data_IF_215836125197
#
_entry.id   IF_215836125197
#
_cell.length_a   1.000
_cell.length_b   1.000
_cell.length_c   1.000
_cell.angle_alpha   90.00
_cell.angle_beta   90.00
_cell.angle_gamma   90.00
#
_symmetry.space_group_name_H-M   'P 1'
#
loop_
_entity.id
_entity.type
_entity.pdbx_description
1 polymer ?
#
# COMPACT_ATOMS: atom_id res chain seq x y z
N UNK A 1 -9.11 -7.51 22.38
CA UNK A 1 -8.05 -7.29 22.93
C UNK A 1 -7.22 -8.96 22.97
N UNK A 2 -6.01 -9.01 23.03
CA UNK A 2 -5.02 -10.11 22.85
C UNK A 2 -4.98 -10.72 24.68
N UNK A 3 -4.82 -9.91 25.72
CA UNK A 3 -5.31 -9.63 27.12
C UNK A 3 -6.42 -10.75 27.50
N UNK A 4 -7.66 -9.96 26.59
CA UNK A 4 -9.13 -10.86 27.01
C UNK A 4 -9.47 -11.95 26.45
N UNK A 5 -8.39 -12.49 25.47
CA UNK A 5 -8.22 -13.87 24.50
C UNK A 5 -7.88 -14.70 25.74
N UNK A 6 -6.84 -14.24 26.43
CA UNK A 6 -5.48 -15.05 27.13
C UNK A 6 -6.61 -15.41 28.65
N UNK A 7 -7.35 -14.00 29.03
CA UNK A 7 -8.22 -14.18 30.14
C UNK A 7 -9.19 -15.61 29.81
N UNK A 8 -9.95 -15.29 28.89
CA UNK A 8 -11.02 -16.62 28.32
C UNK A 8 -10.13 -17.89 28.49
N UNK A 9 -9.09 -18.17 28.22
CA UNK A 9 -8.09 -19.09 28.65
C UNK A 9 -7.78 -19.68 29.67
N UNK A 10 -8.38 -19.13 30.47
CA UNK A 10 -7.75 -19.28 32.14
C UNK A 10 -6.59 -18.61 32.78
N UNK A 11 -5.88 -17.80 31.65
CA UNK A 11 -4.54 -17.09 32.21
C UNK A 11 -4.60 -15.81 32.60
N UNK A 12 -3.85 -15.29 33.41
CA UNK A 12 -4.38 -13.72 33.90
C UNK A 12 -2.78 -13.06 33.49
N UNK A 13 -2.31 -12.37 32.22
CA UNK A 13 -1.26 -11.99 32.16
C UNK A 13 -1.16 -10.52 31.92
N UNK A 14 -0.13 -9.58 32.62
CA UNK A 14 0.23 -8.08 32.67
C UNK A 14 0.67 -7.84 31.08
N UNK A 15 0.07 -6.55 30.40
CA UNK A 15 0.54 -5.78 29.30
C UNK A 15 2.09 -6.23 28.79
N UNK A 16 2.64 -5.64 29.83
CA UNK A 16 4.14 -6.24 29.77
C UNK A 16 4.54 -7.65 29.10
N UNK A 17 4.07 -8.46 30.17
CA UNK A 17 4.53 -9.76 29.67
C UNK A 17 3.88 -10.27 28.32
N UNK A 18 3.16 -9.94 27.98
CA UNK A 18 2.12 -9.80 26.94
C UNK A 18 3.20 -9.60 25.16
N UNK A 19 3.06 -8.08 25.92
CA UNK A 19 4.34 -7.52 25.16
C UNK A 19 5.58 -8.59 24.72
N UNK A 20 6.06 -8.47 26.19
CA UNK A 20 7.63 -9.30 26.08
C UNK A 20 7.45 -10.49 24.86
N UNK A 21 6.47 -11.57 25.33
CA UNK A 21 6.10 -13.03 25.11
C UNK A 21 6.03 -12.53 23.10
N UNK A 22 5.29 -11.39 22.51
CA UNK A 22 4.65 -11.33 21.47
C UNK A 22 6.28 -11.01 20.98
N UNK A 23 7.46 -9.91 21.15
CA UNK A 23 8.38 -9.48 20.79
C UNK A 23 9.20 -10.32 21.16
N UNK A 24 9.71 -11.12 21.99
CA UNK A 24 11.41 -11.57 22.47
C UNK A 24 11.13 -13.37 21.88
N UNK A 25 9.98 -13.98 21.97
CA UNK A 25 9.83 -15.63 21.91
C UNK A 25 8.79 -14.89 20.46
N UNK A 26 7.87 -14.90 20.05
CA UNK A 26 7.50 -14.63 18.86
C UNK A 26 7.89 -14.18 18.27
N UNK A 27 8.99 -12.86 17.89
CA UNK A 27 8.80 -12.05 17.28
C UNK A 27 7.86 -11.08 16.58
N UNK A 28 6.84 -10.91 17.05
CA UNK A 28 5.94 -10.45 16.25
C UNK A 28 5.89 -8.74 17.10
N UNK A 29 5.50 -8.09 15.86
CA UNK A 29 5.23 -6.79 15.98
C UNK A 29 4.11 -6.06 15.39
N UNK A 30 3.45 -4.84 15.84
CA UNK A 30 2.52 -4.16 15.57
C UNK A 30 2.56 -3.35 14.33
N UNK A 31 2.19 -4.00 12.88
CA UNK A 31 2.86 -2.94 11.94
C UNK A 31 1.65 -2.51 11.01
N UNK A 32 2.26 -1.26 10.34
CA UNK A 32 0.99 -1.26 9.07
C UNK A 32 1.98 -2.05 7.94
N UNK A 33 0.79 -2.00 7.19
CA UNK A 33 1.04 -2.24 5.58
C UNK A 33 2.12 -1.19 5.15
N UNK A 34 3.48 -1.36 4.40
CA UNK A 34 4.09 -0.87 3.95
C UNK A 34 3.70 -0.59 2.02
N UNK A 35 3.45 0.57 1.35
CA UNK A 35 2.75 0.81 0.24
C UNK A 35 4.36 1.25 -0.42
N UNK A 36 4.86 0.38 -0.63
CA UNK A 36 6.61 0.49 -1.20
C UNK A 36 6.58 -0.63 -2.61
N UNK A 37 5.46 -1.62 -3.31
CA UNK A 37 5.78 -2.25 -4.25
C UNK A 37 5.18 -1.63 -5.57
N UNK A 38 6.31 -1.70 -6.48
CA UNK A 38 5.86 -0.58 -7.88
C UNK A 38 4.84 -1.70 -8.60
N UNK A 39 4.30 -0.70 -9.25
CA UNK A 39 3.04 -1.66 -9.97
C UNK A 39 3.72 -1.92 -11.42
N UNK A 40 4.68 -1.81 -11.46
CA UNK A 40 5.98 -2.10 -12.57
C UNK A 40 6.71 -1.16 -13.25
N UNK A 41 7.43 -1.73 -14.35
CA UNK A 41 8.18 -0.92 -15.50
C UNK A 41 7.76 -1.31 -16.74
N UNK A 42 7.40 0.00 -17.12
CA UNK A 42 6.76 -0.30 -18.35
C UNK A 42 7.86 0.68 -19.38
N UNK A 43 8.45 -0.36 -20.57
CA UNK A 43 9.46 -0.14 -21.79
C UNK A 43 9.05 1.31 -22.03
N UNK A 44 8.20 1.39 -22.29
CA UNK A 44 7.77 2.86 -23.04
C UNK A 44 7.43 4.22 -22.13
N UNK A 45 7.78 3.76 -20.83
CA UNK A 45 8.05 5.11 -20.03
C UNK A 45 8.10 6.29 -20.92
N UNK A 46 9.57 5.90 -20.91
CA UNK A 46 10.66 7.12 -21.26
C UNK A 46 9.83 7.86 -22.54
N UNK A 47 9.33 6.71 -23.68
CA UNK A 47 8.52 7.37 -24.88
C UNK A 47 7.39 8.38 -24.67
N UNK A 48 6.53 7.84 -23.74
CA UNK A 48 5.06 8.13 -23.26
C UNK A 48 5.88 9.69 -22.82
N UNK A 49 6.55 10.14 -21.90
CA UNK A 49 6.96 11.04 -21.22
C UNK A 49 7.20 12.26 -23.00
N UNK A 50 8.35 12.00 -23.39
CA UNK A 50 8.93 12.28 -24.28
C UNK A 50 7.67 13.16 -25.19
N UNK A 51 6.82 12.22 -26.08
CA UNK A 51 5.68 12.47 -26.86
C UNK A 51 4.61 13.53 -25.77
N UNK A 52 4.68 13.39 -24.74
CA UNK A 52 4.00 13.97 -23.70
C UNK A 52 4.70 15.80 -23.87
N UNK A 53 5.51 15.75 -23.65
CA UNK A 53 6.20 17.30 -24.03
C UNK A 53 6.42 17.68 -25.27
N UNK A 54 6.48 16.96 -25.72
CA UNK A 54 5.71 17.78 -27.77
C UNK A 54 4.65 18.00 -27.84
N UNK A 55 3.41 17.53 -27.23
CA UNK A 55 1.99 17.46 -27.79
C UNK A 55 2.09 19.16 -26.49
N UNK A 56 2.68 19.10 -25.33
CA UNK A 56 2.10 20.28 -24.18
C UNK A 56 3.00 21.73 -25.14
N UNK A 57 4.24 21.19 -25.66
CA UNK A 57 5.09 22.37 -26.35
C UNK A 57 3.95 22.92 -27.17
N UNK A 58 3.72 21.91 -28.15
CA UNK A 58 2.63 22.79 -29.22
C UNK A 58 1.37 23.47 -28.81
N UNK A 59 1.16 23.07 -27.61
CA UNK A 59 -0.23 23.41 -27.49
C UNK A 59 -0.32 24.75 -26.28
N UNK A 60 1.22 24.97 -26.17
CA UNK A 60 1.43 26.05 -25.28
C UNK A 60 1.63 27.18 -26.43
N UNK A 61 1.95 26.77 -26.99
CA UNK A 61 2.51 27.58 -28.00
C UNK A 61 1.23 28.20 -29.14
N UNK A 62 0.42 27.35 -29.43
CA UNK A 62 -0.99 28.34 -29.91
C UNK A 62 -1.49 28.74 -28.99
N UNK A 63 -0.76 28.97 -27.17
CA UNK A 63 -1.86 29.51 -26.07
C UNK A 63 -3.30 29.15 -25.76
N UNK A 64 -3.09 27.55 -25.97
CA UNK A 64 -4.32 26.45 -25.70
C UNK A 64 -4.02 26.07 -24.70
N UNK A 65 -5.52 26.35 -23.52
CA UNK A 65 -5.34 25.35 -22.04
C UNK A 65 -4.76 23.86 -22.70
N UNK A 66 -3.91 23.19 -21.40
CA UNK A 66 -3.60 21.86 -21.49
C UNK A 66 -4.02 21.43 -20.11
N UNK A 67 -5.25 20.46 -20.37
CA UNK A 67 -5.67 19.53 -19.47
C UNK A 67 -5.30 18.73 -18.95
N UNK A 68 -5.06 17.94 -17.73
CA UNK A 68 -4.42 16.58 -17.38
C UNK A 68 -5.40 16.20 -16.24
N UNK A 69 -5.73 14.95 -17.07
CA UNK A 69 -7.16 13.89 -16.71
C UNK A 69 -6.69 12.91 -16.27
N UNK A 70 -6.77 12.22 -15.06
CA UNK A 70 -6.66 10.98 -14.49
C UNK A 70 -7.99 10.25 -14.00
N UNK A 71 -7.83 9.02 -14.51
CA UNK A 71 -8.81 8.63 -14.58
C UNK A 71 -8.77 7.36 -13.13
N UNK A 72 -9.35 6.91 -12.33
CA UNK A 72 -9.12 5.79 -11.17
C UNK A 72 -10.73 5.36 -11.32
N UNK A 73 -10.35 3.38 -11.57
CA UNK A 73 -11.15 3.08 -11.62
C UNK A 73 -11.48 2.08 -10.33
N UNK A 74 -12.92 2.28 -9.89
CA UNK A 74 -13.15 1.66 -8.38
C UNK A 74 -13.56 0.78 -8.40
N UNK A 75 -12.75 -0.52 -7.93
CA UNK A 75 -12.69 -1.67 -7.16
C UNK A 75 -11.23 -2.12 -6.97
N UNK A 76 -10.60 -2.41 -5.92
CA UNK A 76 -9.49 -2.97 -5.47
C UNK A 76 -9.44 -4.37 -4.85
N UNK A 77 -9.43 -5.07 -5.62
CA UNK A 77 -8.89 -6.65 -5.26
C UNK A 77 -7.90 -7.03 -5.66
N UNK A 78 -6.94 -6.92 -4.17
CA UNK A 78 -5.36 -7.55 -4.77
C UNK A 78 -4.50 -6.69 -3.50
N UNK A 79 -3.55 -7.09 -4.05
CA UNK A 79 -2.29 -6.73 -3.28
C UNK A 79 -2.32 -4.85 -3.01
N UNK A 80 -3.42 -4.22 -2.46
CA UNK A 80 -4.02 -2.74 -1.94
C UNK A 80 -3.99 -2.54 -0.49
N UNK A 81 -3.30 -1.44 -0.15
CA UNK A 81 -3.60 -1.54 1.25
C UNK A 81 -4.51 -1.25 2.09
N UNK A 82 -5.03 -1.66 2.95
CA UNK A 82 -5.82 -1.62 3.87
C UNK A 82 -5.71 -0.41 4.93
N UNK A 83 -6.50 -0.18 5.41
CA UNK A 83 -6.53 0.66 6.87
C UNK A 83 -6.49 -0.99 8.18
N UNK A 84 -5.83 -0.25 9.28
CA UNK A 84 -5.14 -1.18 10.45
C UNK A 84 -4.08 -1.62 10.67
N UNK A 85 -3.94 -2.63 11.62
CA UNK A 85 -2.36 -2.77 12.01
C UNK A 85 -2.43 -4.26 12.47
N UNK A 86 -1.69 -5.35 12.05
CA UNK A 86 -1.44 -6.61 12.35
C UNK A 86 -0.33 -6.75 13.39
N UNK A 87 -0.39 -7.68 13.74
CA UNK A 87 0.94 -8.59 14.65
C UNK A 87 1.25 -9.60 13.53
N UNK A 88 2.87 -9.15 13.58
CA UNK A 88 3.35 -10.07 12.01
C UNK A 88 5.07 -9.98 12.65
N UNK A 89 5.44 -10.69 12.05
CA UNK A 89 6.85 -10.92 12.01
C UNK A 89 7.92 -10.69 11.26
N UNK A 90 7.11 -9.95 9.88
CA UNK A 90 7.53 -9.49 8.89
C UNK A 90 6.60 -8.20 8.47
N UNK A 91 7.32 -7.39 7.49
CA UNK A 91 6.36 -6.54 6.54
C UNK A 91 5.47 -6.58 6.15
N UNK A 92 4.11 -6.40 5.76
CA UNK A 92 2.95 -6.42 4.76
C UNK A 92 3.46 -5.25 3.82
N UNK A 93 3.26 -5.90 2.67
CA UNK A 93 3.66 -4.73 1.63
C UNK A 93 2.60 -4.82 0.72
N UNK A 94 1.97 -3.35 -0.09
CA UNK A 94 1.25 -3.26 -0.88
C UNK A 94 1.65 -2.52 -1.57
N UNK A 95 0.92 -2.52 -2.95
CA UNK A 95 1.05 -1.75 -4.39
C UNK A 95 1.56 0.09 -3.63
N UNK A 96 2.21 0.76 -4.35
CA UNK A 96 2.65 1.90 -3.86
C UNK A 96 1.07 2.92 -4.77
N UNK A 97 0.45 2.70 -5.52
CA UNK A 97 -0.72 3.06 -5.78
C UNK A 97 -1.68 1.78 -5.63
N UNK A 98 -2.96 2.05 -6.03
CA UNK A 98 -3.97 1.43 -5.78
C UNK A 98 -5.00 1.46 -7.10
N UNK A 99 -4.60 0.88 -8.22
CA UNK A 99 -5.48 0.94 -9.60
C UNK A 99 -5.85 -0.17 -9.80
N UNK A 100 -7.42 -0.03 -10.32
CA UNK A 100 -8.16 -0.60 -10.40
C UNK A 100 -7.44 -2.38 -11.67
N UNK A 101 -6.42 -1.69 -12.78
CA UNK A 101 -6.05 -2.42 -13.18
C UNK A 101 -4.92 -3.58 -12.84
N UNK A 102 -4.57 -3.64 -11.90
CA UNK A 102 -3.96 -4.49 -10.55
C UNK A 102 -4.50 -5.26 -10.16
N UNK A 103 -5.90 -5.24 -9.88
CA UNK A 103 -6.45 -5.96 -9.40
C UNK A 103 -6.48 -7.46 -9.75
N UNK A 104 -6.30 -8.68 -8.60
CA UNK A 104 -7.07 -9.93 -9.33
C UNK A 104 -8.17 -10.29 -9.31
N UNK A 105 -8.44 -10.78 -10.25
CA UNK A 105 -10.24 -11.24 -10.69
C UNK A 105 -10.13 -12.54 -9.35
#
# INVERSE_FOLDING_TARGET
MIASAIDRLGFSLSPGVIAEILRRKLKLGRRRISKDVPLGASEFRRPQFDRLQQVRQEYERLGWPILSVDTKKEELIGRFSRSGRSWTDGSLHAFHHDFGAYSSD
#
